data_IF_057515645854
#
_entry.id   IF_057515645854
#
_cell.length_a   1.000
_cell.length_b   1.000
_cell.length_c   1.000
_cell.angle_alpha   90.00
_cell.angle_beta   90.00
_cell.angle_gamma   90.00
#
_symmetry.space_group_name_H-M   'P 1'
#
loop_
_entity.id
_entity.type
_entity.pdbx_description
1 polymer ?
2 non-polymer ?
3 water ?
#
# COMPACT_ATOMS: atom_id res chain seq x y z
N UNK A 50 -5.29 -16.79 -8.44
CA UNK A 50 -6.69 -16.74 -7.96
C UNK A 50 -7.13 -15.27 -7.84
N UNK A 51 -7.07 -14.72 -6.64
CA UNK A 51 -7.34 -13.32 -6.41
C UNK A 51 -6.13 -12.46 -6.86
N UNK A 52 -6.34 -11.46 -7.75
CA UNK A 52 -5.19 -10.62 -8.13
C UNK A 52 -4.83 -9.59 -7.02
N UNK A 53 -4.23 -10.08 -5.95
CA UNK A 53 -3.89 -9.25 -4.77
C UNK A 53 -3.10 -8.05 -5.11
N UNK A 54 -2.19 -8.16 -6.08
CA UNK A 54 -1.28 -7.07 -6.40
C UNK A 54 -2.01 -5.84 -6.94
N UNK A 55 -3.13 -6.07 -7.59
CA UNK A 55 -3.99 -4.96 -8.11
C UNK A 55 -4.86 -4.35 -7.00
N UNK A 56 -5.39 -5.18 -6.11
CA UNK A 56 -6.21 -4.68 -5.00
C UNK A 56 -5.34 -3.85 -4.07
N UNK A 57 -4.14 -4.36 -3.76
CA UNK A 57 -3.18 -3.58 -2.95
C UNK A 57 -2.77 -2.30 -3.65
N UNK A 58 -2.46 -2.35 -4.92
CA UNK A 58 -2.13 -1.04 -5.61
C UNK A 58 -3.30 -0.05 -5.47
N UNK A 59 -4.52 -0.51 -5.72
CA UNK A 59 -5.70 0.35 -5.65
C UNK A 59 -5.88 0.92 -4.23
N UNK A 60 -5.70 0.08 -3.22
CA UNK A 60 -5.79 0.55 -1.81
C UNK A 60 -4.79 1.64 -1.53
N UNK A 61 -3.53 1.41 -1.95
CA UNK A 61 -2.49 2.41 -1.75
C UNK A 61 -2.80 3.72 -2.49
N UNK A 62 -3.31 3.63 -3.72
CA UNK A 62 -3.64 4.82 -4.45
C UNK A 62 -4.80 5.58 -3.84
N UNK A 63 -5.64 4.89 -3.03
CA UNK A 63 -6.80 5.57 -2.40
C UNK A 63 -6.44 6.39 -1.15
N UNK A 64 -5.28 6.09 -0.55
CA UNK A 64 -4.84 6.80 0.64
C UNK A 64 -4.67 8.26 0.30
N UNK A 65 -5.34 9.17 1.05
CA UNK A 65 -5.37 10.56 0.56
C UNK A 65 -4.08 11.26 0.76
N UNK A 66 -3.67 12.10 -0.22
CA UNK A 66 -2.50 12.95 -0.02
C UNK A 66 -3.03 14.42 -0.05
N UNK A 67 -2.25 15.35 0.45
CA UNK A 67 -2.65 16.76 0.42
C UNK A 67 -2.99 17.23 -1.00
N UNK A 68 -4.05 18.03 -1.07
CA UNK A 68 -4.50 18.61 -2.34
C UNK A 68 -5.31 17.63 -3.17
N UNK A 69 -5.60 16.44 -2.65
CA UNK A 69 -6.33 15.43 -3.43
C UNK A 69 -5.42 14.81 -4.51
N UNK A 70 -4.13 15.12 -4.49
CA UNK A 70 -3.28 14.71 -5.59
C UNK A 70 -2.59 13.35 -5.46
N UNK A 71 -2.09 12.82 -6.58
CA UNK A 71 -1.41 11.52 -6.57
C UNK A 71 -0.28 11.54 -7.61
N UNK A 72 0.92 11.94 -7.25
CA UNK A 72 1.93 12.14 -8.27
C UNK A 72 2.54 10.84 -8.78
N UNK A 73 2.45 9.79 -7.98
CA UNK A 73 2.78 8.42 -8.34
C UNK A 73 1.62 7.48 -8.04
N UNK A 74 1.11 6.85 -9.09
CA UNK A 74 0.04 5.84 -8.90
C UNK A 74 0.56 4.46 -9.14
N UNK A 75 0.27 3.53 -8.23
CA UNK A 75 0.71 2.16 -8.45
C UNK A 75 -0.35 1.37 -9.22
N UNK A 76 0.10 0.44 -10.07
CA UNK A 76 -0.76 -0.41 -10.85
C UNK A 76 -0.63 -1.85 -10.42
N UNK A 77 0.50 -2.18 -9.82
CA UNK A 77 0.69 -3.54 -9.30
C UNK A 77 1.71 -3.50 -8.22
N UNK A 78 1.40 -4.13 -7.10
CA UNK A 78 2.36 -4.25 -6.02
C UNK A 78 2.35 -5.70 -5.54
N UNK A 79 3.40 -6.44 -5.88
CA UNK A 79 3.46 -7.87 -5.50
C UNK A 79 4.54 -8.01 -4.43
N UNK A 80 4.34 -8.87 -3.48
CA UNK A 80 5.30 -9.05 -2.39
C UNK A 80 5.76 -10.51 -2.39
N UNK A 81 6.99 -10.76 -1.93
CA UNK A 81 7.42 -12.13 -1.75
C UNK A 81 8.49 -12.17 -0.66
N UNK A 82 8.58 -13.30 0.04
CA UNK A 82 9.63 -13.44 1.08
C UNK A 82 10.82 -14.16 0.51
N UNK A 83 12.01 -13.74 0.89
CA UNK A 83 13.25 -14.34 0.33
C UNK A 83 13.74 -15.48 1.25
N UNK A 84 14.02 -16.65 0.65
CA UNK A 84 14.89 -17.65 1.31
C UNK A 84 16.19 -17.00 1.77
N UNK A 85 16.77 -17.59 2.80
CA UNK A 85 18.04 -17.11 3.40
C UNK A 85 19.14 -17.10 2.35
N UNK A 86 19.13 -18.12 1.50
CA UNK A 86 20.10 -18.29 0.42
C UNK A 86 20.00 -17.16 -0.57
N UNK A 87 18.76 -16.83 -0.94
CA UNK A 87 18.60 -15.80 -1.97
C UNK A 87 19.03 -14.45 -1.38
N UNK A 88 18.62 -14.21 -0.13
CA UNK A 88 19.01 -12.96 0.52
C UNK A 88 20.52 -12.84 0.62
N UNK A 89 21.17 -13.95 1.00
CA UNK A 89 22.65 -13.99 1.01
C UNK A 89 23.30 -13.70 -0.38
N UNK A 90 22.84 -14.37 -1.43
CA UNK A 90 23.30 -14.07 -2.79
C UNK A 90 23.06 -12.65 -3.25
N UNK A 91 21.86 -12.12 -2.98
CA UNK A 91 21.56 -10.69 -3.38
C UNK A 91 22.48 -9.75 -2.64
N UNK A 92 22.69 -9.99 -1.35
CA UNK A 92 23.53 -9.13 -0.55
C UNK A 92 24.96 -9.15 -1.09
N UNK A 93 25.46 -10.32 -1.50
CA UNK A 93 26.86 -10.42 -1.96
C UNK A 93 26.97 -9.82 -3.33
N UNK A 94 25.93 -10.00 -4.13
CA UNK A 94 25.87 -9.38 -5.45
C UNK A 94 25.82 -7.86 -5.39
N UNK A 95 25.61 -7.28 -4.20
CA UNK A 95 25.53 -5.81 -4.07
C UNK A 95 24.17 -5.16 -4.34
N UNK A 96 23.18 -5.96 -4.74
CA UNK A 96 21.83 -5.44 -4.92
C UNK A 96 21.34 -4.81 -3.58
N UNK A 97 20.54 -3.75 -3.69
CA UNK A 97 19.99 -3.09 -2.50
C UNK A 97 21.13 -2.71 -1.55
N UNK A 98 22.25 -2.25 -2.12
CA UNK A 98 23.45 -1.79 -1.39
C UNK A 98 23.93 -2.80 -0.40
N UNK A 99 23.77 -4.07 -0.72
CA UNK A 99 24.24 -5.13 0.15
C UNK A 99 23.52 -5.33 1.45
N UNK A 100 22.40 -4.63 1.66
CA UNK A 100 21.51 -4.97 2.77
C UNK A 100 20.93 -6.38 2.58
N UNK A 101 20.71 -7.07 3.68
CA UNK A 101 20.15 -8.38 3.60
C UNK A 101 18.62 -8.24 3.78
N UNK A 102 17.96 -8.44 2.65
CA UNK A 102 16.57 -8.22 2.46
C UNK A 102 15.81 -9.42 2.95
N UNK A 103 14.66 -9.14 3.54
CA UNK A 103 13.77 -10.22 3.97
C UNK A 103 12.52 -10.35 3.04
N UNK A 104 12.01 -9.21 2.58
CA UNK A 104 10.86 -9.20 1.70
C UNK A 104 11.11 -8.30 0.47
N UNK A 105 10.63 -8.74 -0.67
CA UNK A 105 10.76 -7.91 -1.87
C UNK A 105 9.40 -7.60 -2.47
N UNK A 106 9.23 -6.32 -2.83
CA UNK A 106 8.02 -5.85 -3.51
C UNK A 106 8.34 -5.55 -4.96
N UNK A 107 7.62 -6.16 -5.88
CA UNK A 107 7.75 -5.77 -7.29
C UNK A 107 6.64 -4.80 -7.68
N UNK A 108 7.03 -3.68 -8.26
CA UNK A 108 6.16 -2.53 -8.51
C UNK A 108 6.05 -2.18 -9.98
N UNK A 109 4.82 -2.01 -10.43
CA UNK A 109 4.56 -1.36 -11.75
C UNK A 109 3.79 -0.12 -11.41
N UNK A 110 4.17 1.00 -11.99
CA UNK A 110 3.47 2.25 -11.67
C UNK A 110 3.52 3.31 -12.74
N UNK A 111 3.06 4.48 -12.39
CA UNK A 111 2.94 5.63 -13.28
C UNK A 111 3.33 6.82 -12.40
N UNK A 112 4.11 7.75 -12.98
CA UNK A 112 4.56 8.94 -12.30
C UNK A 112 4.15 10.13 -13.16
N UNK A 113 3.58 11.15 -12.51
CA UNK A 113 3.08 12.32 -13.20
C UNK A 113 4.23 13.10 -13.95
N UNK A 114 5.43 13.05 -13.43
CA UNK A 114 6.54 13.81 -14.01
C UNK A 114 7.79 13.03 -13.70
N UNK A 115 8.88 13.39 -14.36
CA UNK A 115 10.26 12.82 -14.12
C UNK A 115 10.65 13.08 -12.65
N UNK A 116 10.31 14.29 -12.18
CA UNK A 116 10.68 14.72 -10.81
C UNK A 116 9.91 13.87 -9.74
N UNK A 117 8.64 13.54 -10.00
CA UNK A 117 7.86 12.66 -9.06
C UNK A 117 8.49 11.26 -8.99
N UNK A 118 8.95 10.77 -10.15
CA UNK A 118 9.61 9.44 -10.21
C UNK A 118 10.92 9.46 -9.39
N UNK A 119 11.71 10.50 -9.61
CA UNK A 119 12.97 10.64 -8.84
C UNK A 119 12.73 10.73 -7.33
N UNK A 120 11.75 11.53 -6.92
CA UNK A 120 11.38 11.56 -5.46
C UNK A 120 10.95 10.20 -4.90
N UNK A 121 10.24 9.41 -5.73
CA UNK A 121 9.78 8.07 -5.30
C UNK A 121 10.97 7.19 -5.12
N UNK A 122 11.85 7.19 -6.13
CA UNK A 122 13.03 6.33 -6.05
C UNK A 122 13.87 6.71 -4.82
N UNK A 123 14.09 7.99 -4.64
CA UNK A 123 15.01 8.45 -3.53
C UNK A 123 14.42 8.12 -2.16
N UNK A 124 13.08 8.14 -2.03
CA UNK A 124 12.47 7.76 -0.72
C UNK A 124 12.98 6.41 -0.28
N UNK A 125 13.21 5.50 -1.25
CA UNK A 125 13.62 4.16 -0.83
C UNK A 125 15.15 3.96 -0.74
N UNK A 126 15.90 5.04 -0.96
CA UNK A 126 17.36 4.94 -0.87
C UNK A 126 17.89 5.54 0.42
N UNK A 127 17.14 6.45 1.01
CA UNK A 127 17.58 7.20 2.15
C UNK A 127 17.07 6.52 3.42
N UNK A 128 16.62 5.26 3.33
CA UNK A 128 16.25 4.57 4.54
C UNK A 128 17.07 3.29 4.77
N UNK A 129 17.54 3.07 6.00
CA UNK A 129 18.29 1.87 6.37
C UNK A 129 17.45 0.61 6.25
N UNK A 130 16.12 0.76 6.24
CA UNK A 130 15.30 -0.45 6.19
C UNK A 130 14.98 -0.90 4.72
N UNK A 131 15.24 0.00 3.75
CA UNK A 131 14.83 -0.21 2.36
C UNK A 131 15.97 -0.06 1.38
N UNK A 132 15.86 -0.78 0.26
CA UNK A 132 16.68 -0.56 -0.92
C UNK A 132 15.71 -0.54 -2.09
N UNK A 133 16.16 -0.01 -3.21
CA UNK A 133 15.33 -0.03 -4.42
C UNK A 133 16.20 -0.39 -5.63
N UNK A 134 15.68 -1.24 -6.50
CA UNK A 134 16.30 -1.40 -7.82
C UNK A 134 15.36 -0.90 -8.88
N UNK A 135 15.71 0.26 -9.45
CA UNK A 135 14.95 0.90 -10.54
C UNK A 135 15.17 0.16 -11.84
N UNK A 136 14.11 -0.46 -12.41
CA UNK A 136 14.28 -1.27 -13.62
C UNK A 136 14.15 -0.41 -14.87
N UNK A 137 13.24 0.54 -14.85
CA UNK A 137 13.07 1.33 -16.05
C UNK A 137 11.85 2.26 -15.99
N UNK A 138 11.78 3.17 -16.96
CA UNK A 138 10.65 4.08 -17.11
C UNK A 138 10.53 4.44 -18.56
N UNK A 139 9.30 4.74 -18.97
CA UNK A 139 9.02 5.11 -20.31
C UNK A 139 7.99 6.24 -20.34
N UNK A 140 8.20 7.23 -21.20
CA UNK A 140 7.19 8.27 -21.41
C UNK A 140 6.04 7.72 -22.26
N UNK A 141 4.84 7.74 -21.68
CA UNK A 141 3.63 7.37 -22.45
C UNK A 141 3.13 8.63 -23.07
N UNK A 142 3.43 8.82 -24.36
CA UNK A 142 3.08 10.11 -25.04
C UNK A 142 1.57 10.21 -25.30
N UNK A 143 0.81 9.10 -25.12
CA UNK A 143 -0.65 9.19 -25.10
C UNK A 143 -1.20 9.91 -23.86
N UNK A 144 -0.48 9.89 -22.76
CA UNK A 144 -0.97 10.46 -21.53
C UNK A 144 -0.12 11.57 -20.99
N UNK A 145 1.09 11.72 -21.53
CA UNK A 145 2.05 12.71 -20.96
C UNK A 145 2.50 12.38 -19.53
N UNK A 146 2.73 11.11 -19.24
CA UNK A 146 3.27 10.69 -17.93
C UNK A 146 4.16 9.45 -18.11
N UNK A 147 4.83 9.03 -17.05
CA UNK A 147 5.78 7.94 -17.12
C UNK A 147 5.25 6.67 -16.53
N UNK A 148 5.33 5.56 -17.28
CA UNK A 148 5.19 4.25 -16.62
C UNK A 148 6.56 3.88 -16.10
N UNK A 149 6.62 3.06 -15.06
CA UNK A 149 7.90 2.67 -14.53
C UNK A 149 7.78 1.34 -13.86
N UNK A 150 8.92 0.69 -13.67
CA UNK A 150 8.99 -0.50 -12.85
C UNK A 150 10.19 -0.51 -11.97
N UNK A 151 9.98 -1.10 -10.79
CA UNK A 151 11.01 -1.12 -9.77
C UNK A 151 10.78 -2.30 -8.84
N UNK A 152 11.84 -2.71 -8.17
CA UNK A 152 11.76 -3.67 -7.05
C UNK A 152 12.23 -2.94 -5.77
N UNK A 153 11.46 -3.08 -4.67
CA UNK A 153 11.84 -2.53 -3.35
C UNK A 153 12.17 -3.66 -2.37
N UNK A 154 13.36 -3.60 -1.75
CA UNK A 154 13.72 -4.63 -0.77
C UNK A 154 13.55 -4.05 0.65
N UNK A 155 13.08 -4.90 1.58
CA UNK A 155 12.88 -4.51 2.96
C UNK A 155 13.61 -5.47 3.89
N UNK A 156 14.38 -4.87 4.80
CA UNK A 156 15.14 -5.58 5.86
C UNK A 156 14.27 -5.98 7.03
N UNK A 157 14.75 -6.97 7.77
CA UNK A 157 14.09 -7.42 8.99
C UNK A 157 13.98 -6.31 10.02
N UNK A 158 14.84 -5.29 9.90
CA UNK A 158 14.74 -4.05 10.69
C UNK A 158 15.37 -4.19 12.08
N UNK B 51 6.40 -15.07 8.60
CA UNK B 51 6.77 -13.66 8.15
C UNK B 51 5.64 -12.71 8.53
N UNK B 52 5.95 -11.62 9.32
CA UNK B 52 4.92 -10.66 9.74
C UNK B 52 4.61 -9.74 8.57
N UNK B 53 3.96 -10.28 7.55
CA UNK B 53 3.58 -9.59 6.37
C UNK B 53 2.90 -8.28 6.61
N UNK B 54 1.96 -8.23 7.60
CA UNK B 54 1.14 -7.06 7.73
C UNK B 54 1.98 -5.83 8.07
N UNK B 55 3.07 -6.06 8.80
CA UNK B 55 3.98 -5.01 9.20
C UNK B 55 4.88 -4.58 8.05
N UNK B 56 5.36 -5.55 7.28
CA UNK B 56 6.18 -5.21 6.07
C UNK B 56 5.35 -4.34 5.08
N UNK B 57 4.13 -4.80 4.82
CA UNK B 57 3.22 -4.01 3.93
C UNK B 57 3.01 -2.62 4.52
N UNK B 58 2.76 -2.55 5.82
CA UNK B 58 2.61 -1.18 6.43
C UNK B 58 3.89 -0.33 6.23
N UNK B 59 5.05 -0.91 6.51
CA UNK B 59 6.30 -0.12 6.47
C UNK B 59 6.53 0.39 5.06
N UNK B 60 6.26 -0.49 4.09
CA UNK B 60 6.40 -0.11 2.66
C UNK B 60 5.49 1.00 2.29
N UNK B 61 4.23 0.89 2.70
CA UNK B 61 3.26 1.98 2.40
C UNK B 61 3.66 3.31 3.07
N UNK B 62 4.12 3.24 4.32
CA UNK B 62 4.54 4.52 5.03
C UNK B 62 5.75 5.17 4.34
N UNK B 63 6.52 4.37 3.58
CA UNK B 63 7.76 4.96 2.96
C UNK B 63 7.44 5.79 1.68
N UNK B 64 6.30 5.53 1.07
CA UNK B 64 5.91 6.21 -0.15
C UNK B 64 5.77 7.71 0.11
N UNK B 65 6.52 8.55 -0.62
CA UNK B 65 6.55 9.95 -0.25
C UNK B 65 5.24 10.67 -0.56
N UNK B 66 4.84 11.57 0.33
CA UNK B 66 3.62 12.37 0.16
C UNK B 66 3.92 13.92 -0.06
N UNK B 71 3.83 12.89 7.13
CA UNK B 71 3.02 11.70 7.14
C UNK B 71 2.05 11.75 8.32
N UNK B 72 0.81 12.13 8.05
CA UNK B 72 -0.15 12.37 9.09
C UNK B 72 -0.85 11.10 9.55
N UNK B 73 -0.96 10.14 8.65
CA UNK B 73 -1.52 8.85 9.00
C UNK B 73 -0.48 7.79 8.58
N UNK B 74 0.07 7.13 9.56
CA UNK B 74 1.04 6.03 9.33
C UNK B 74 0.33 4.73 9.64
N UNK B 75 0.62 3.70 8.89
CA UNK B 75 0.06 2.40 9.18
C UNK B 75 0.98 1.52 9.98
N UNK B 76 0.39 0.68 10.83
CA UNK B 76 1.13 -0.27 11.63
C UNK B 76 1.04 -1.66 11.12
N UNK B 77 -0.15 -2.06 10.64
CA UNK B 77 -0.35 -3.33 10.07
C UNK B 77 -1.42 -3.27 8.97
N UNK B 78 -1.19 -3.97 7.85
CA UNK B 78 -2.17 -4.04 6.79
C UNK B 78 -2.33 -5.51 6.41
N UNK B 79 -3.48 -6.04 6.71
CA UNK B 79 -3.72 -7.49 6.58
C UNK B 79 -4.88 -7.67 5.58
N UNK B 80 -4.65 -8.48 4.58
CA UNK B 80 -5.63 -8.61 3.50
C UNK B 80 -6.30 -10.00 3.61
N UNK B 81 -7.57 -10.05 3.26
CA UNK B 81 -8.20 -11.33 3.05
C UNK B 81 -9.27 -11.22 1.97
N UNK B 82 -9.57 -12.36 1.31
CA UNK B 82 -10.67 -12.43 0.37
C UNK B 82 -11.95 -13.00 1.00
N UNK B 83 -13.10 -12.44 0.62
CA UNK B 83 -14.36 -12.84 1.24
C UNK B 83 -14.99 -13.96 0.40
N UNK B 84 -15.56 -14.95 1.07
CA UNK B 84 -16.43 -15.90 0.42
C UNK B 84 -17.63 -15.16 -0.14
N UNK B 85 -18.22 -15.69 -1.21
CA UNK B 85 -19.47 -15.12 -1.76
C UNK B 85 -20.61 -15.04 -0.72
N UNK B 86 -20.67 -16.03 0.18
CA UNK B 86 -21.64 -16.05 1.26
C UNK B 86 -21.39 -14.92 2.24
N UNK B 87 -20.11 -14.72 2.60
CA UNK B 87 -19.80 -13.66 3.53
C UNK B 87 -20.04 -12.32 2.89
N UNK B 88 -19.65 -12.18 1.63
CA UNK B 88 -19.88 -10.92 0.88
C UNK B 88 -21.39 -10.59 0.79
N UNK B 89 -22.18 -11.65 0.55
CA UNK B 89 -23.65 -11.58 0.58
C UNK B 89 -24.20 -11.11 1.92
N UNK B 90 -23.80 -11.78 2.98
CA UNK B 90 -24.21 -11.34 4.32
C UNK B 90 -23.87 -9.90 4.63
N UNK B 91 -22.62 -9.51 4.39
CA UNK B 91 -22.13 -8.13 4.60
C UNK B 91 -22.90 -7.07 3.81
N UNK B 92 -23.18 -7.35 2.54
CA UNK B 92 -23.90 -6.38 1.70
C UNK B 92 -25.33 -6.17 2.26
N UNK B 93 -25.96 -7.29 2.61
CA UNK B 93 -27.25 -7.26 3.25
C UNK B 93 -27.22 -6.62 4.65
N UNK B 94 -26.20 -6.94 5.47
CA UNK B 94 -26.09 -6.30 6.78
C UNK B 94 -26.01 -4.78 6.66
N UNK B 95 -25.85 -4.27 5.43
CA UNK B 95 -25.56 -2.84 5.21
C UNK B 95 -24.10 -2.39 5.36
N UNK B 96 -23.18 -3.30 5.71
CA UNK B 96 -21.77 -2.90 5.86
C UNK B 96 -21.28 -2.48 4.48
N UNK B 97 -20.35 -1.52 4.46
CA UNK B 97 -19.71 -1.05 3.22
C UNK B 97 -20.78 -0.58 2.28
N UNK B 98 -21.84 0.05 2.82
CA UNK B 98 -22.94 0.60 1.99
C UNK B 98 -23.57 -0.41 1.01
N UNK B 99 -23.63 -1.67 1.42
CA UNK B 99 -24.16 -2.69 0.51
C UNK B 99 -23.33 -3.02 -0.73
N UNK B 100 -22.08 -2.52 -0.86
CA UNK B 100 -21.28 -2.83 -2.11
C UNK B 100 -20.87 -4.28 -2.05
N UNK B 101 -20.54 -4.89 -3.19
CA UNK B 101 -20.17 -6.30 -3.15
C UNK B 101 -18.67 -6.35 -3.03
N UNK B 102 -18.21 -6.53 -1.77
CA UNK B 102 -16.80 -6.51 -1.49
C UNK B 102 -16.25 -7.90 -1.76
N UNK B 103 -15.06 -7.97 -2.30
CA UNK B 103 -14.33 -9.16 -2.54
C UNK B 103 -13.14 -9.27 -1.61
N UNK B 104 -12.54 -8.12 -1.32
CA UNK B 104 -11.30 -8.10 -0.59
C UNK B 104 -11.42 -7.08 0.57
N UNK B 105 -10.94 -7.47 1.73
CA UNK B 105 -10.92 -6.61 2.90
C UNK B 105 -9.54 -6.40 3.40
N UNK B 106 -9.17 -5.13 3.62
CA UNK B 106 -7.87 -4.83 4.26
C UNK B 106 -8.13 -4.40 5.70
N UNK B 107 -7.63 -5.17 6.66
CA UNK B 107 -7.75 -4.76 8.08
C UNK B 107 -6.52 -3.95 8.48
N UNK B 108 -6.77 -2.76 8.97
CA UNK B 108 -5.78 -1.77 9.23
C UNK B 108 -5.68 -1.47 10.68
N UNK B 109 -4.42 -1.28 11.13
CA UNK B 109 -4.18 -0.64 12.44
C UNK B 109 -3.28 0.50 12.08
N UNK B 110 -3.56 1.69 12.57
CA UNK B 110 -2.70 2.81 12.24
C UNK B 110 -2.59 3.83 13.33
N UNK B 111 -1.94 4.92 12.95
CA UNK B 111 -1.67 6.02 13.89
C UNK B 111 -1.86 7.33 13.13
N UNK B 112 -2.63 8.21 13.72
CA UNK B 112 -2.89 9.54 13.10
C UNK B 112 -2.43 10.65 14.03
N UNK B 113 -1.68 11.62 13.46
CA UNK B 113 -1.10 12.75 14.26
C UNK B 113 -2.18 13.68 14.76
N UNK B 114 -3.38 13.66 14.13
CA UNK B 114 -4.49 14.48 14.63
C UNK B 114 -5.82 13.81 14.33
N UNK B 115 -6.89 14.30 14.98
CA UNK B 115 -8.23 13.82 14.78
C UNK B 115 -8.61 14.11 13.34
N UNK B 116 -8.25 15.29 12.88
CA UNK B 116 -8.64 15.78 11.56
C UNK B 116 -7.99 14.98 10.42
N UNK B 117 -6.72 14.57 10.62
CA UNK B 117 -6.04 13.68 9.63
C UNK B 117 -6.76 12.32 9.56
N UNK B 118 -7.14 11.78 10.73
CA UNK B 118 -7.90 10.51 10.73
C UNK B 118 -9.21 10.66 9.96
N UNK B 119 -9.95 11.75 10.23
CA UNK B 119 -11.20 11.99 9.53
C UNK B 119 -11.04 12.07 8.00
N UNK B 120 -9.99 12.75 7.55
CA UNK B 120 -9.68 12.81 6.07
C UNK B 120 -9.36 11.43 5.50
N UNK B 121 -8.61 10.64 6.28
CA UNK B 121 -8.29 9.29 5.84
C UNK B 121 -9.56 8.46 5.68
N UNK B 122 -10.44 8.52 6.69
CA UNK B 122 -11.68 7.73 6.60
C UNK B 122 -12.56 8.16 5.44
N UNK B 123 -12.71 9.48 5.27
CA UNK B 123 -13.51 10.00 4.23
C UNK B 123 -13.06 9.62 2.81
N UNK B 124 -11.74 9.49 2.60
CA UNK B 124 -11.23 9.14 1.29
C UNK B 124 -11.79 7.78 0.84
N UNK B 125 -12.05 6.87 1.80
CA UNK B 125 -12.57 5.54 1.48
C UNK B 125 -14.09 5.51 1.54
N UNK B 126 -14.71 6.66 1.66
CA UNK B 126 -16.20 6.71 1.62
C UNK B 126 -16.70 7.26 0.32
N UNK B 127 -15.87 8.02 -0.38
CA UNK B 127 -16.34 8.72 -1.58
C UNK B 127 -16.18 7.97 -2.90
N UNK B 128 -15.79 6.71 -2.85
CA UNK B 128 -15.53 5.93 -4.10
C UNK B 128 -16.48 4.77 -4.28
N UNK B 129 -16.94 4.56 -5.52
CA UNK B 129 -17.79 3.38 -5.84
C UNK B 129 -17.06 2.08 -5.63
N UNK B 130 -15.72 2.10 -5.52
CA UNK B 130 -14.97 0.81 -5.41
C UNK B 130 -14.51 0.44 -4.03
N UNK B 131 -14.73 1.35 -3.06
CA UNK B 131 -14.26 1.12 -1.69
C UNK B 131 -15.45 1.29 -0.71
N UNK B 132 -15.37 0.60 0.41
CA UNK B 132 -16.16 0.97 1.61
C UNK B 132 -15.15 0.98 2.80
N UNK B 133 -15.55 1.58 3.90
CA UNK B 133 -14.72 1.54 5.10
C UNK B 133 -15.58 1.34 6.31
N UNK B 134 -15.12 0.49 7.22
CA UNK B 134 -15.74 0.40 8.53
C UNK B 134 -14.71 0.94 9.61
N UNK B 135 -14.95 2.11 10.14
CA UNK B 135 -14.09 2.66 11.15
C UNK B 135 -14.41 1.89 12.47
N UNK B 136 -13.41 1.15 12.98
CA UNK B 136 -13.66 0.29 14.16
C UNK B 136 -13.36 1.02 15.47
N UNK B 137 -12.42 1.96 15.44
CA UNK B 137 -12.17 2.65 16.68
C UNK B 137 -10.91 3.53 16.65
N UNK B 138 -10.77 4.36 17.66
CA UNK B 138 -9.56 5.20 17.79
C UNK B 138 -9.33 5.48 19.25
N UNK B 139 -8.06 5.66 19.60
CA UNK B 139 -7.71 5.93 20.99
C UNK B 139 -6.64 6.98 21.04
N UNK B 140 -6.81 7.94 21.94
CA UNK B 140 -5.74 8.88 22.24
C UNK B 140 -4.53 8.22 22.93
N UNK B 141 -3.35 8.46 22.37
CA UNK B 141 -2.09 8.02 22.93
C UNK B 141 -1.35 9.30 23.35
N UNK B 142 -1.42 9.60 24.64
CA UNK B 142 -0.86 10.85 25.16
C UNK B 142 0.64 10.79 25.26
N UNK B 143 1.19 9.60 25.43
CA UNK B 143 2.66 9.44 25.43
C UNK B 143 3.29 9.82 24.08
N UNK B 144 2.59 9.58 22.95
CA UNK B 144 3.20 9.92 21.64
C UNK B 144 2.47 11.08 20.99
N UNK B 145 1.47 11.62 21.63
CA UNK B 145 0.73 12.78 21.03
C UNK B 145 -0.03 12.40 19.73
N UNK B 146 -0.69 11.25 19.69
CA UNK B 146 -1.35 10.86 18.42
C UNK B 146 -2.57 9.97 18.75
N UNK B 147 -3.35 9.58 17.75
CA UNK B 147 -4.40 8.61 17.87
C UNK B 147 -4.06 7.31 17.22
N UNK B 148 -4.18 6.20 17.95
CA UNK B 148 -4.10 4.92 17.29
C UNK B 148 -5.49 4.67 16.72
N UNK B 149 -5.60 3.85 15.70
CA UNK B 149 -6.96 3.59 15.18
C UNK B 149 -7.00 2.28 14.45
N UNK B 150 -8.19 1.72 14.33
CA UNK B 150 -8.36 0.59 13.50
C UNK B 150 -9.55 0.76 12.58
N UNK B 151 -9.44 0.12 11.39
CA UNK B 151 -10.44 0.19 10.38
C UNK B 151 -10.29 -1.00 9.44
N UNK B 152 -11.39 -1.38 8.82
CA UNK B 152 -11.38 -2.40 7.73
C UNK B 152 -11.81 -1.67 6.47
N UNK B 153 -11.00 -1.77 5.43
CA UNK B 153 -11.35 -1.20 4.11
C UNK B 153 -11.75 -2.33 3.15
N UNK B 154 -12.94 -2.20 2.55
CA UNK B 154 -13.43 -3.21 1.61
C UNK B 154 -13.24 -2.67 0.18
N UNK B 155 -12.87 -3.55 -0.72
CA UNK B 155 -12.68 -3.17 -2.09
C UNK B 155 -13.66 -4.06 -2.89
N UNK B 156 -14.39 -3.45 -3.81
CA UNK B 156 -15.37 -4.21 -4.62
C UNK B 156 -14.66 -5.18 -5.54
N UNK B 157 -15.27 -6.34 -5.73
CA UNK B 157 -14.72 -7.40 -6.60
C UNK B 157 -14.65 -6.97 -8.06
N UNK B 158 -14.18 -7.86 -8.91
CA UNK B 158 -14.10 -7.55 -10.33
C UNK B 158 -12.75 -7.14 -10.86
N UNK B 159 -11.72 -7.09 -10.00
CA UNK B 159 -10.34 -6.90 -10.53
C UNK B 159 -9.96 -8.10 -11.40
N UNK B 160 -9.27 -7.81 -12.49
CA UNK B 160 -8.81 -8.87 -13.39
C UNK B 160 -7.29 -9.12 -13.25
N UNK B 161 -6.89 -10.38 -13.33
CA UNK B 161 -5.51 -10.73 -13.56
C UNK B 161 -5.36 -11.86 -14.58
N UNK B 162 -4.13 -12.07 -15.08
CA UNK B 162 -3.84 -13.17 -15.97
C UNK B 162 -4.18 -14.53 -15.32
N UNK B 163 -4.75 -15.48 -16.06
CA UNK B 163 -5.19 -16.77 -15.49
C UNK B 163 -5.48 -17.87 -16.52
#
# INVERSE_FOLDING_TARGET
GSHMAKAERDQLQAEVEALRPFIAELGRLQEERKALEALLAIREGLEKNAVPWSQYLAAFINQIPRAGGRLEVALRSVSARALSEEEAARLAQEGTYDGKRIRVEFALQGEALSREALVRFIRAFETSPRFGIEFQGASLDEGRGLYTFSARVGVTGGESGAR
GSHMAKAERDQLQAEVEALRPFIAELGRLQEERKALEALLAIREGLEKNAVPWSQYLAAFINQIPRAGGRLEVALRSVSARALSEEEAARLAQEGTYDGKRIRVEFALQGEALSREALVRFIRAFETSPRFGIEFQGASLDEGRGLYTFSARVGVTGGESGAR
#
